data_IF_488567097079
#
_entry.id   IF_488567097079
#
_cell.length_a   1.000
_cell.length_b   1.000
_cell.length_c   1.000
_cell.angle_alpha   90.00
_cell.angle_beta   90.00
_cell.angle_gamma   90.00
#
_symmetry.space_group_name_H-M   'P 1'
#
loop_
_entity.id
_entity.type
_entity.pdbx_description
1 polymer ?
#
# COMPACT_ATOMS: atom_id res chain seq x y z
N UNK A 1 14.28 -1.57 -15.95
CA UNK A 1 13.95 -2.38 -15.03
C UNK A 1 12.74 -2.97 -14.11
N UNK A 2 11.61 -2.27 -14.98
CA UNK A 2 10.16 -2.94 -14.81
C UNK A 2 9.88 -4.49 -15.44
N UNK A 3 10.26 -4.48 -16.92
CA UNK A 3 10.47 -5.45 -18.18
C UNK A 3 11.10 -6.80 -17.17
N UNK A 4 12.32 -6.64 -16.77
CA UNK A 4 13.05 -7.64 -16.06
C UNK A 4 12.04 -8.57 -15.05
N UNK A 5 11.32 -7.24 -14.26
CA UNK A 5 10.92 -7.74 -13.30
C UNK A 5 9.84 -8.63 -13.50
N UNK A 6 8.67 -7.96 -14.32
CA UNK A 6 7.71 -8.43 -15.10
C UNK A 6 8.00 -9.85 -15.85
N UNK A 7 9.00 -9.93 -16.60
CA UNK A 7 9.22 -11.45 -16.92
C UNK A 7 10.38 -12.32 -15.86
N UNK A 8 10.67 -12.00 -14.89
CA UNK A 8 11.08 -12.79 -13.55
C UNK A 8 9.60 -13.00 -12.82
N UNK A 9 8.46 -12.21 -12.47
CA UNK A 9 7.27 -12.67 -12.50
C UNK A 9 6.36 -13.78 -13.11
N UNK A 10 6.21 -13.26 -14.41
CA UNK A 10 5.68 -14.31 -14.88
C UNK A 10 6.33 -15.49 -15.33
N UNK A 11 7.61 -16.05 -15.37
CA UNK A 11 8.06 -17.56 -15.25
C UNK A 11 8.67 -18.66 -13.68
N UNK A 12 8.51 -17.17 -12.49
CA UNK A 12 8.02 -17.84 -11.24
C UNK A 12 6.39 -17.96 -10.98
N UNK A 13 5.62 -17.74 -12.19
CA UNK A 13 4.20 -18.05 -12.09
C UNK A 13 3.33 -17.30 -11.34
N UNK A 14 4.11 -15.91 -10.75
CA UNK A 14 3.25 -15.00 -9.93
C UNK A 14 2.31 -14.14 -10.89
N UNK A 15 1.15 -14.24 -10.31
CA UNK A 15 -0.39 -13.48 -11.00
C UNK A 15 -0.55 -12.31 -10.52
N UNK A 16 -0.13 -12.07 -9.34
CA UNK A 16 -0.44 -10.40 -8.73
C UNK A 16 1.13 -9.73 -8.23
N UNK A 17 1.16 -8.70 -8.69
CA UNK A 17 2.27 -7.43 -8.28
C UNK A 17 1.70 -6.45 -7.84
N UNK A 18 2.64 -6.22 -6.76
CA UNK A 18 2.24 -4.07 -6.06
C UNK A 18 2.42 -3.43 -7.22
N UNK A 19 1.60 -2.46 -7.13
CA UNK A 19 2.11 -1.26 -7.58
C UNK A 19 1.82 -0.06 -7.06
N UNK A 20 2.84 0.55 -6.31
CA UNK A 20 3.09 1.44 -5.60
C UNK A 20 2.19 3.13 -5.65
N UNK A 21 1.21 2.92 -6.80
CA UNK A 21 0.70 4.35 -7.09
C UNK A 21 -0.70 4.83 -6.27
N UNK A 22 -0.35 5.43 -5.55
CA UNK A 22 -0.99 5.73 -4.51
C UNK A 22 -2.07 8.00 -5.15
N UNK A 23 -2.85 7.50 -5.07
CA UNK A 23 -3.59 8.57 -5.32
C UNK A 23 -3.20 10.02 -4.29
N UNK A 24 -3.08 11.32 -5.33
CA UNK A 24 -2.94 11.94 -4.62
C UNK A 24 -1.99 12.31 -3.26
N UNK A 25 -0.98 11.62 -3.58
CA UNK A 25 0.38 11.73 -2.39
C UNK A 25 1.32 13.06 -2.25
N UNK A 26 0.84 13.33 -3.26
CA UNK A 26 1.90 15.19 -2.80
C UNK A 26 0.40 15.72 -2.96
N UNK A 27 -0.71 15.69 -2.56
CA UNK A 27 -1.44 17.12 -1.45
C UNK A 27 -1.17 16.39 -0.42
N UNK A 28 -0.26 15.10 0.62
CA UNK A 28 -0.14 14.90 1.96
C UNK A 28 -0.12 16.34 2.63
N UNK A 29 -0.89 16.63 3.46
CA UNK A 29 0.03 17.91 4.00
C UNK A 29 0.76 17.62 5.75
N UNK A 30 1.31 16.23 5.69
CA UNK A 30 2.41 16.05 6.96
C UNK A 30 3.78 15.43 6.12
N UNK A 31 3.64 15.64 4.91
CA UNK A 31 4.97 15.08 4.45
C UNK A 31 5.59 16.21 3.94
N UNK A 32 6.71 16.07 4.97
CA UNK A 32 8.03 17.29 4.27
C UNK A 32 8.48 17.12 2.63
N UNK A 33 9.41 18.10 2.18
CA UNK A 33 10.10 18.03 0.98
C UNK A 33 10.55 16.86 0.27
N UNK A 34 10.91 16.33 1.06
CA UNK A 34 11.77 15.12 0.99
C UNK A 34 11.18 13.73 0.79
N UNK A 35 10.37 13.88 1.38
CA UNK A 35 9.04 12.78 1.51
C UNK A 35 8.27 12.65 0.31
N UNK A 36 7.73 14.13 0.11
CA UNK A 36 6.53 14.45 -0.69
C UNK A 36 6.96 13.97 -2.02
N UNK A 37 9.07 14.16 -2.85
CA UNK A 37 9.40 14.05 -3.87
C UNK A 37 9.79 12.53 -3.80
N UNK A 38 10.36 11.70 -3.01
CA UNK A 38 10.58 10.57 -3.14
C UNK A 38 9.19 9.62 -3.35
N UNK A 39 8.09 9.99 -2.79
CA UNK A 39 6.96 9.03 -2.69
C UNK A 39 6.17 9.66 -4.12
N UNK A 40 6.38 11.21 -5.03
CA UNK A 40 6.07 11.43 -6.10
C UNK A 40 6.94 10.20 -6.95
N UNK A 41 7.97 10.60 -6.89
CA UNK A 41 8.77 9.65 -7.84
C UNK A 41 8.61 7.97 -8.06
N UNK A 42 8.31 7.50 -6.60
CA UNK A 42 7.70 6.64 -6.54
C UNK A 42 6.23 5.61 -7.64
N UNK A 43 5.67 6.52 -7.41
CA UNK A 43 4.09 6.66 -7.81
C UNK A 43 4.30 6.94 -9.24
N UNK A 44 5.28 7.85 -9.82
CA UNK A 44 5.48 8.19 -11.34
C UNK A 44 6.07 6.63 -11.91
N UNK A 45 7.15 6.04 -11.32
CA UNK A 45 7.57 4.70 -11.76
C UNK A 45 6.69 3.39 -12.04
N UNK A 46 5.54 4.04 -10.75
CA UNK A 46 4.75 2.89 -10.66
C UNK A 46 3.64 2.81 -11.64
N UNK A 47 3.40 3.98 -12.17
CA UNK A 47 2.22 3.98 -13.20
C UNK A 47 3.22 3.58 -14.24
N UNK A 48 4.54 3.76 -14.48
CA UNK A 48 4.67 3.04 -16.15
C UNK A 48 4.98 1.36 -15.88
N UNK A 49 5.30 1.00 -14.80
CA UNK A 49 5.29 -0.39 -14.69
C UNK A 49 4.30 -0.72 -14.98
N UNK A 50 2.78 -0.47 -14.53
CA UNK A 50 1.45 -0.91 -14.60
C UNK A 50 1.51 -1.31 -15.92
N UNK A 51 1.36 -0.85 -16.72
CA UNK A 51 1.02 -1.11 -18.21
C UNK A 51 1.89 -2.77 -18.80
N UNK A 52 3.25 -2.75 -18.49
CA UNK A 52 4.36 -3.42 -18.58
C UNK A 52 3.87 -4.45 -18.07
N UNK A 53 3.48 -4.85 -16.92
CA UNK A 53 2.98 -5.74 -15.57
C UNK A 53 1.72 -6.39 -16.60
N UNK A 54 0.88 -5.99 -16.55
CA UNK A 54 -0.38 -6.17 -17.62
C UNK A 54 0.07 -7.04 -18.78
N UNK A 55 0.86 -6.72 -19.50
CA UNK A 55 1.41 -7.14 -20.91
C UNK A 55 2.40 -8.80 -20.45
N UNK A 56 2.59 -8.75 -19.25
CA UNK A 56 3.12 -10.08 -19.33
C UNK A 56 2.07 -10.70 -18.26
N UNK A 57 0.58 -10.40 -18.05
CA UNK A 57 -0.44 -11.06 -18.04
C UNK A 57 -0.11 -11.86 -15.99
N UNK A 58 0.46 -10.36 -15.41
CA UNK A 58 0.82 -9.86 -13.86
C UNK A 58 -0.35 -8.67 -13.67
N UNK A 59 -1.44 -9.24 -12.77
CA UNK A 59 -2.44 -8.27 -12.65
C UNK A 59 -1.73 -7.22 -11.02
N UNK A 60 -2.65 -6.32 -10.74
CA UNK A 60 -2.09 -5.74 -9.49
C UNK A 60 -3.70 -5.10 -9.01
N UNK A 61 -3.78 -4.97 -7.88
CA UNK A 61 -5.31 -3.88 -7.77
C UNK A 61 -5.66 -2.59 -8.15
N UNK A 62 -6.88 -2.23 -8.05
CA UNK A 62 -7.37 -1.25 -8.88
C UNK A 62 -6.59 -0.12 -8.34
N UNK A 63 -6.74 0.17 -7.01
CA UNK A 63 -5.76 1.28 -5.76
C UNK A 63 -4.52 0.54 -4.97
N UNK A 64 -3.87 1.65 -4.54
CA UNK A 64 -2.76 1.24 -3.50
C UNK A 64 -3.17 2.54 -2.33
N UNK A 65 -2.69 2.12 -1.18
CA UNK A 65 -2.48 3.31 0.01
C UNK A 65 -1.44 2.43 1.54
N UNK A 66 -1.01 3.59 1.33
CA UNK A 66 0.61 2.89 3.05
C UNK A 66 1.60 4.09 2.38
N UNK A 67 2.26 4.70 1.46
CA UNK A 67 3.12 5.50 1.24
C UNK A 67 2.88 6.56 2.08
N UNK A 68 1.42 7.07 2.11
CA UNK A 68 0.75 8.19 2.88
C UNK A 68 0.84 8.05 4.39
N UNK A 69 0.61 7.01 5.00
CA UNK A 69 0.15 6.11 6.24
C UNK A 69 1.57 5.49 6.79
N UNK A 70 2.90 5.69 6.29
CA UNK A 70 3.80 4.69 6.76
C UNK A 70 4.00 5.03 8.42
N UNK A 71 4.57 4.47 9.61
CA UNK A 71 4.70 4.51 10.26
C UNK A 71 4.03 5.54 11.14
N UNK A 72 4.31 6.17 12.03
CA UNK A 72 4.41 7.15 13.40
C UNK A 72 2.94 8.07 12.37
N UNK A 73 2.82 7.95 10.82
CA UNK A 73 1.61 9.13 9.75
C UNK A 73 0.63 7.64 9.78
N UNK A 74 0.34 6.40 10.33
CA UNK A 74 -0.77 5.91 10.48
C UNK A 74 -1.75 6.44 11.90
N UNK A 75 -2.57 7.37 11.28
CA UNK A 75 -3.45 7.41 12.14
C UNK A 75 -4.93 7.10 11.94
N UNK A 76 -5.61 6.71 12.91
CA UNK A 76 -7.04 6.20 12.00
C UNK A 76 -7.85 7.08 10.96
N UNK A 77 -7.64 8.17 11.10
CA UNK A 77 -8.30 9.04 10.67
C UNK A 77 -7.48 9.42 9.33
N UNK A 78 -6.49 9.39 8.85
CA UNK A 78 -5.66 9.43 8.06
C UNK A 78 -5.73 7.95 7.24
N UNK A 79 -5.67 7.00 8.09
CA UNK A 79 -5.78 5.57 7.54
C UNK A 79 -7.10 5.58 6.70
N UNK A 80 -8.16 5.93 7.25
CA UNK A 80 -9.62 5.96 6.81
C UNK A 80 -9.55 6.94 5.34
N UNK A 81 -9.03 8.24 5.86
CA UNK A 81 -9.35 9.30 4.88
C UNK A 81 -8.81 8.72 3.54
N UNK A 82 -7.33 8.25 3.75
CA UNK A 82 -7.36 7.65 2.41
C UNK A 82 -7.14 6.45 1.75
N UNK A 83 -7.84 5.61 2.37
CA UNK A 83 -8.18 4.52 1.60
C UNK A 83 -10.12 5.20 1.40
N UNK A 84 -10.76 5.96 1.94
CA UNK A 84 -12.17 6.74 1.01
C UNK A 84 -11.25 7.27 -0.33
N UNK A 85 -10.64 7.88 -0.10
CA UNK A 85 -9.89 8.80 -1.26
C UNK A 85 -9.62 7.80 -2.43
N UNK A 86 -9.02 6.65 -1.80
CA UNK A 86 -8.40 5.44 -2.82
C UNK A 86 -9.67 5.09 -3.49
N UNK A 87 -10.81 4.56 -2.85
CA UNK A 87 -12.09 3.79 -3.74
C UNK A 87 -12.68 4.85 -4.28
N UNK A 88 -13.00 6.07 -3.90
CA UNK A 88 -13.44 7.33 -4.67
C UNK A 88 -12.92 7.65 -5.99
N UNK A 89 -11.58 7.34 -6.01
CA UNK A 89 -10.87 7.88 -7.43
C UNK A 89 -10.94 7.07 -8.37
N UNK A 90 -11.43 5.95 -7.67
CA UNK A 90 -11.59 4.46 -8.67
C UNK A 90 -12.93 4.06 -9.27
N UNK A 91 -13.85 5.15 -8.32
CA UNK A 91 -15.36 4.51 -9.13
C UNK A 91 -15.83 6.07 -9.59
N UNK A 92 -14.95 7.02 -9.84
CA UNK A 92 -14.49 8.42 -10.36
C UNK A 92 -14.28 7.96 -11.59
N UNK A 93 -13.21 7.15 -11.85
CA UNK A 93 -12.39 6.84 -13.28
C UNK A 93 -13.06 5.57 -14.06
N UNK A 94 -14.10 4.84 -13.07
CA UNK A 94 -14.79 3.53 -13.52
C UNK A 94 -15.89 4.22 -14.77
N UNK A 95 -15.93 3.31 -15.60
CA UNK A 95 -16.81 3.70 -16.97
C UNK A 95 -18.36 3.25 -16.33
N UNK A 96 -19.60 3.92 -16.71
CA UNK A 96 -20.67 4.29 -15.76
C UNK A 96 -20.91 2.38 -16.36
N UNK A 97 -20.48 1.35 -16.60
CA UNK A 97 -20.86 0.05 -17.43
C UNK A 97 -20.28 -0.87 -15.73
N UNK A 98 -20.23 -0.34 -14.83
CA UNK A 98 -19.16 -1.12 -13.51
C UNK A 98 -20.43 -1.33 -12.63
N UNK A 99 -21.92 -0.98 -12.93
CA UNK A 99 -22.59 -1.90 -11.86
C UNK A 99 -22.64 -3.20 -10.90
N UNK A 100 -21.94 -3.12 -9.66
CA UNK A 100 -21.97 -4.31 -9.34
C UNK A 100 -20.70 -5.10 -9.30
N UNK A 101 -19.21 -4.08 -10.02
CA UNK A 101 -17.68 -4.67 -9.85
C UNK A 101 -17.67 -4.48 -8.78
N UNK A 102 -17.05 -4.97 -8.06
CA UNK A 102 -15.70 -5.40 -7.09
C UNK A 102 -14.78 -4.45 -7.24
N UNK A 103 -14.20 -3.87 -6.82
CA UNK A 103 -12.89 -3.05 -6.73
C UNK A 103 -12.32 -3.51 -5.80
N UNK A 104 -10.82 -3.03 -5.86
CA UNK A 104 -9.57 -4.13 -4.93
C UNK A 104 -8.73 -2.78 -4.43
N UNK A 105 -8.42 -2.56 -3.14
CA UNK A 105 -7.17 -1.39 -2.66
C UNK A 105 -6.23 -2.46 -1.98
N UNK A 106 -4.81 -2.15 -2.13
CA UNK A 106 -3.83 -2.84 -1.98
C UNK A 106 -3.80 -1.75 -0.83
N UNK A 107 -3.56 -2.42 0.88
CA UNK A 107 -3.20 -1.75 1.87
C UNK A 107 -1.90 -2.22 2.14
N UNK A 108 -0.59 -1.07 2.23
CA UNK A 108 0.49 -1.63 2.62
C UNK A 108 0.87 -1.33 4.26
N UNK A 109 1.14 -2.04 4.99
CA UNK A 109 2.01 -1.61 6.31
C UNK A 109 2.61 -2.85 6.95
N UNK A 110 3.51 -1.87 8.29
CA UNK A 110 4.86 -2.71 8.30
C UNK A 110 4.53 -2.92 9.91
N UNK A 111 3.76 -3.53 10.35
CA UNK A 111 3.56 -4.25 11.35
C UNK A 111 4.51 -5.10 12.40
N UNK A 112 4.73 -4.67 14.03
CA UNK A 112 5.04 -6.17 14.71
C UNK A 112 5.83 -5.52 15.65
N UNK A 113 6.47 -5.63 16.39
CA UNK A 113 7.36 -5.44 17.82
C UNK A 113 8.66 -5.43 16.88
N UNK A 114 9.12 -4.04 17.85
CA UNK A 114 10.58 -3.46 17.93
C UNK A 114 11.53 -4.93 18.00
N UNK A 115 12.54 -4.83 16.71
CA UNK A 115 13.63 -5.75 17.08
C UNK A 115 14.19 -5.38 17.86
N UNK A 116 14.95 -6.51 18.70
CA UNK A 116 16.17 -6.28 19.90
C UNK A 116 17.01 -6.22 19.05
N UNK A 117 17.97 -4.91 19.57
CA UNK A 117 19.41 -5.03 18.73
C UNK A 117 20.46 -6.17 18.88
N UNK A 118 20.85 -7.00 18.04
CA UNK A 118 22.20 -8.09 18.04
C UNK A 118 20.94 -9.10 17.84
N UNK A 119 19.86 -9.39 17.44
CA UNK A 119 18.96 -10.57 17.42
C UNK A 119 18.06 -10.04 16.06
N UNK A 120 18.53 -11.12 14.85
CA UNK A 120 17.50 -11.26 13.79
C UNK A 120 18.53 -10.25 12.50
N UNK A 121 17.72 -10.03 11.58
CA UNK A 121 18.73 -9.89 10.30
C UNK A 121 19.23 -11.18 9.67
N UNK A 122 20.14 -10.88 8.68
CA UNK A 122 20.87 -11.32 7.47
C UNK A 122 22.10 -11.91 8.06
N UNK A 123 22.82 -11.99 9.33
CA UNK A 123 24.29 -11.80 9.28
C UNK A 123 24.41 -10.43 10.42
N UNK A 124 24.21 -9.26 10.19
CA UNK A 124 24.08 -8.22 10.78
C UNK A 124 23.70 -6.91 11.32
N UNK A 125 22.68 -7.89 12.26
CA UNK A 125 21.54 -7.88 13.32
C UNK A 125 20.19 -6.94 12.40
N UNK A 126 19.53 -6.66 13.33
CA UNK A 126 18.43 -6.25 12.46
C UNK A 126 18.90 -4.74 12.54
N UNK A 127 18.31 -3.90 11.49
CA UNK A 127 17.88 -2.63 11.08
C UNK A 127 17.54 -1.40 12.15
N UNK A 128 18.00 -0.42 11.66
CA UNK A 128 16.81 0.77 11.71
C UNK A 128 15.32 0.63 12.32
N UNK A 129 15.00 0.27 10.67
CA UNK A 129 13.59 -0.45 10.79
C UNK A 129 12.72 -1.04 11.07
N UNK A 130 13.31 -2.33 11.36
CA UNK A 130 13.16 -3.63 12.33
C UNK A 130 13.03 -3.14 13.52
N UNK A 131 13.46 -2.42 14.22
CA UNK A 131 13.77 -1.78 15.68
C UNK A 131 12.71 -1.02 15.54
N UNK A 132 12.01 -0.15 14.96
CA UNK A 132 10.89 1.27 15.12
C UNK A 132 10.16 0.93 15.81
N UNK A 133 9.80 1.84 16.50
CA UNK A 133 8.44 1.50 17.82
C UNK A 133 6.86 1.61 16.57
N UNK A 134 7.34 2.42 15.37
CA UNK A 134 6.07 3.31 14.70
C UNK A 134 5.58 1.30 14.13
N UNK A 135 6.50 0.42 13.99
CA UNK A 135 5.68 -0.40 13.79
C UNK A 135 4.56 -1.26 14.66
N UNK A 136 4.70 -1.28 15.85
CA UNK A 136 3.96 -1.38 16.87
C UNK A 136 2.59 -0.43 17.04
N UNK A 137 3.00 1.08 16.59
CA UNK A 137 2.04 1.78 16.64
C UNK A 137 1.09 1.41 15.61
N UNK A 138 1.64 1.24 13.69
CA UNK A 138 0.68 0.41 12.89
C UNK A 138 -0.08 -0.35 13.11
N UNK A 139 0.55 -1.47 13.79
CA UNK A 139 0.00 -2.83 14.44
C UNK A 139 -1.47 -2.38 15.63
N UNK A 140 -1.47 -1.29 16.66
CA UNK A 140 -1.87 -0.49 17.29
C UNK A 140 -3.46 -0.31 16.66
N UNK A 141 -3.54 0.91 15.71
CA UNK A 141 -3.98 1.11 15.03
C UNK A 141 -5.09 0.44 13.94
N UNK A 142 -4.11 -0.30 13.02
CA UNK A 142 -4.87 -1.81 12.57
C UNK A 142 -5.65 -2.27 13.26
N UNK A 143 -5.49 -2.96 14.64
CA UNK A 143 -6.11 -3.61 15.20
C UNK A 143 -7.53 -2.95 15.95
N UNK A 144 -7.41 -1.92 15.94
CA UNK A 144 -8.21 -0.99 17.11
C UNK A 144 -9.75 -1.50 16.83
N UNK A 145 -10.49 -1.13 17.66
CA UNK A 145 -11.82 -1.26 17.29
C UNK A 145 -12.85 -0.55 16.63
N UNK A 146 -12.13 0.75 16.26
CA UNK A 146 -12.66 2.05 15.46
C UNK A 146 -12.41 1.21 13.79
N UNK A 147 -11.03 1.01 13.94
CA UNK A 147 -10.92 0.96 12.44
C UNK A 147 -11.66 -0.74 11.87
N UNK A 148 -11.97 -1.25 12.51
CA UNK A 148 -13.12 -2.92 12.40
C UNK A 148 -14.42 -2.18 12.51
N UNK A 149 -14.66 -1.31 13.27
CA UNK A 149 -16.22 -0.80 13.12
C UNK A 149 -15.88 -0.22 11.29
N UNK A 150 -15.26 0.75 11.49
CA UNK A 150 -15.41 1.79 10.24
C UNK A 150 -15.22 0.61 8.68
N UNK A 151 -14.34 -0.77 8.61
CA UNK A 151 -14.73 -1.75 7.54
C UNK A 151 -15.95 -2.00 7.36
N UNK A 152 -16.53 -2.51 8.44
CA UNK A 152 -17.93 -2.79 8.32
C UNK A 152 -18.61 -2.08 8.21
N UNK A 153 -18.70 -0.57 8.40
CA UNK A 153 -19.26 0.28 8.25
C UNK A 153 -19.29 0.92 6.61
N UNK A 154 -18.36 0.80 6.12
CA UNK A 154 -18.03 0.90 4.75
C UNK A 154 -18.24 -0.14 3.63
N UNK A 155 -18.36 -1.35 4.11
CA UNK A 155 -18.82 -2.42 3.67
C UNK A 155 -17.58 -2.51 2.98
N UNK A 156 -16.57 -2.84 3.38
CA UNK A 156 -14.70 -3.09 3.05
C UNK A 156 -14.57 -4.72 3.97
N UNK A 157 -14.70 -5.56 2.81
CA UNK A 157 -14.35 -6.47 2.93
C UNK A 157 -12.38 -7.10 3.05
N UNK A 158 -12.13 -7.38 3.95
CA UNK A 158 -10.30 -7.65 3.89
C UNK A 158 -10.08 -9.13 3.54
N UNK A 159 -9.22 -9.48 2.20
CA UNK A 159 -9.04 -10.40 1.94
C UNK A 159 -7.23 -10.16 1.55
N UNK A 160 -6.75 -11.51 1.06
CA UNK A 160 -5.72 -12.04 0.77
C UNK A 160 -5.85 -12.22 -0.92
N UNK A 161 -4.64 -11.03 -1.91
CA UNK A 161 -4.45 -12.42 -2.78
C UNK A 161 -4.48 -13.49 -3.50
N UNK A 162 -5.29 -14.39 -4.07
CA UNK A 162 -4.71 -15.23 -4.08
C UNK A 162 -4.05 -16.06 -5.62
#
# INVERSE_FOLDING_TARGET
VCEVVAKTLKEAGVKWTRVPDELNIDGCAWFDEARRRFSSEVADHARVARPVYSAHDVRSTDGFVGMATMGSYMTVERLQHRLQMAFLGIEESASPDRDGVVVTVELMVHVGYPAVTGKGGCGEGCDEFAQSPDRLHEMGVLCSDTMKQWYTAMNISLDCAK
#
